data_IF_676978184645
#
_entry.id   IF_676978184645
#
_cell.length_a   1.000
_cell.length_b   1.000
_cell.length_c   1.000
_cell.angle_alpha   90.00
_cell.angle_beta   90.00
_cell.angle_gamma   90.00
#
_symmetry.space_group_name_H-M   'P 1'
#
loop_
_entity.id
_entity.type
_entity.pdbx_description
1 polymer ?
#
# COMPACT_ATOMS: atom_id res chain seq x y z
N UNK A 1 -61.57 24.56 24.70
CA UNK A 1 -60.12 24.67 25.11
C UNK A 1 -59.31 22.81 24.86
N UNK A 2 -58.75 23.09 23.36
CA UNK A 2 -58.45 21.88 22.55
C UNK A 2 -56.71 22.07 22.46
N UNK A 3 -56.27 21.11 23.25
CA UNK A 3 -55.30 21.04 23.61
C UNK A 3 -54.30 20.38 22.57
N UNK A 4 -53.25 21.14 21.65
CA UNK A 4 -52.75 20.53 20.61
C UNK A 4 -51.53 20.39 21.04
N UNK A 5 -51.06 18.62 21.62
CA UNK A 5 -49.59 18.67 21.97
C UNK A 5 -48.88 17.94 20.75
N UNK A 6 -47.71 19.16 20.16
CA UNK A 6 -47.06 18.85 19.40
C UNK A 6 -45.99 17.74 19.42
N UNK A 7 -45.79 16.71 19.47
CA UNK A 7 -44.50 15.76 19.79
C UNK A 7 -43.25 15.93 18.89
N UNK A 8 -42.31 16.93 19.09
CA UNK A 8 -41.10 16.85 19.07
C UNK A 8 -40.79 15.96 18.52
N UNK A 9 -40.18 15.22 17.67
CA UNK A 9 -39.80 14.10 16.82
C UNK A 9 -38.12 13.78 17.05
N UNK A 10 -37.17 13.71 17.96
CA UNK A 10 -35.80 13.74 17.88
C UNK A 10 -35.21 13.06 16.90
N UNK A 11 -34.85 13.88 15.36
CA UNK A 11 -34.10 12.70 14.47
C UNK A 11 -33.04 12.87 14.55
N UNK A 12 -32.39 11.26 15.37
CA UNK A 12 -30.80 11.17 15.44
C UNK A 12 -30.14 10.60 14.52
N UNK A 13 -29.24 11.58 13.49
CA UNK A 13 -29.40 10.89 12.31
C UNK A 13 -28.13 10.22 12.24
N UNK A 14 -27.93 9.24 11.39
CA UNK A 14 -27.02 8.34 10.66
C UNK A 14 -25.61 9.06 11.04
N UNK A 15 -24.60 8.31 11.95
CA UNK A 15 -23.27 9.28 12.19
C UNK A 15 -22.63 8.86 11.20
N UNK A 16 -21.96 9.39 10.16
CA UNK A 16 -20.42 9.03 9.18
C UNK A 16 -19.86 8.92 10.01
N UNK A 17 -19.64 7.44 9.56
CA UNK A 17 -18.12 7.37 10.09
C UNK A 17 -16.99 7.66 9.58
N UNK A 18 -15.91 8.37 9.27
CA UNK A 18 -15.26 8.97 8.80
C UNK A 18 -14.10 7.43 7.49
N UNK A 19 -15.37 7.75 6.36
CA UNK A 19 -14.05 6.71 5.05
C UNK A 19 -12.49 6.99 5.49
N UNK A 20 -11.60 5.96 5.90
CA UNK A 20 -10.79 5.52 5.82
C UNK A 20 -10.49 5.60 4.47
N UNK A 21 -10.11 6.40 4.02
CA UNK A 21 -9.09 6.82 2.67
C UNK A 21 -7.74 6.12 2.51
N UNK A 22 -7.21 4.92 2.41
CA UNK A 22 -6.02 3.95 2.89
C UNK A 22 -5.47 3.63 1.00
N UNK A 23 -4.17 3.24 1.27
CA UNK A 23 -3.56 2.49 0.37
C UNK A 23 -3.43 1.08 1.54
N UNK A 24 -3.78 0.40 1.24
CA UNK A 24 -3.84 -1.30 2.02
C UNK A 24 -3.28 -2.47 0.81
N UNK A 25 -2.17 -3.00 1.44
CA UNK A 25 -2.14 -4.70 1.24
C UNK A 25 -2.06 -5.61 1.80
N UNK A 26 -3.24 -6.76 1.02
CA UNK A 26 -3.67 -7.56 1.43
C UNK A 26 -2.82 -8.88 0.96
N UNK A 27 -1.76 -9.49 2.32
CA UNK A 27 -0.90 -10.77 1.84
C UNK A 27 -1.81 -11.89 1.65
N UNK A 28 -2.73 -12.52 0.69
CA UNK A 28 -3.19 -13.61 0.27
C UNK A 28 -2.18 -14.94 -0.17
N UNK A 29 -1.18 -14.81 0.29
CA UNK A 29 -0.14 -15.87 0.14
C UNK A 29 -0.07 -16.42 1.93
N UNK A 30 0.34 -17.84 1.74
CA UNK A 30 0.63 -18.99 2.82
C UNK A 30 1.62 -18.44 4.02
N UNK A 31 2.81 -17.34 3.18
CA UNK A 31 3.98 -16.51 3.71
C UNK A 31 3.52 -15.39 4.42
N UNK A 32 4.74 -15.19 5.23
CA UNK A 32 4.84 -13.63 5.49
C UNK A 32 6.01 -13.35 4.25
N UNK A 33 5.07 -11.62 4.34
CA UNK A 33 5.84 -10.56 3.24
C UNK A 33 6.35 -9.57 3.64
N UNK A 34 7.58 -9.58 3.09
CA UNK A 34 7.84 -7.88 3.20
C UNK A 34 7.54 -7.09 2.57
N UNK A 35 7.33 -5.98 2.66
CA UNK A 35 6.71 -4.80 1.71
C UNK A 35 7.64 -3.25 1.65
N UNK A 36 7.71 -2.97 0.53
CA UNK A 36 8.46 -1.75 0.40
C UNK A 36 7.05 -0.94 -0.59
N UNK A 37 7.34 0.26 -0.60
CA UNK A 37 5.91 1.04 -1.55
C UNK A 37 6.90 1.91 -2.29
N UNK A 38 6.78 2.48 -3.12
CA UNK A 38 7.20 4.02 -4.12
C UNK A 38 6.30 4.22 -4.65
N UNK A 39 6.06 6.06 -3.96
CA UNK A 39 5.25 6.95 -4.86
C UNK A 39 5.77 8.39 -5.20
N UNK A 40 5.00 8.84 -5.89
CA UNK A 40 5.05 10.21 -6.05
C UNK A 40 4.25 11.32 -5.45
N UNK A 41 4.99 12.53 -5.09
CA UNK A 41 4.21 12.94 -4.19
C UNK A 41 4.45 14.88 -4.47
N UNK A 42 4.08 15.62 -3.57
CA UNK A 42 4.31 17.14 -4.24
C UNK A 42 5.61 17.51 -4.16
N UNK A 43 6.97 16.64 -3.09
CA UNK A 43 7.82 16.78 -3.30
C UNK A 43 8.64 16.15 -3.95
N UNK A 44 8.46 15.32 -4.92
CA UNK A 44 8.83 14.51 -5.69
C UNK A 44 8.60 12.68 -5.25
N UNK A 45 9.54 11.82 -5.81
CA UNK A 45 9.54 10.23 -5.50
C UNK A 45 10.30 10.00 -4.44
N UNK A 46 9.23 8.96 -3.39
CA UNK A 46 9.75 8.65 -2.46
C UNK A 46 10.03 6.95 -2.48
N UNK A 47 10.37 6.55 -1.88
CA UNK A 47 10.32 5.63 -1.57
C UNK A 47 10.29 4.58 0.47
N UNK A 48 9.47 3.69 0.55
CA UNK A 48 9.16 3.59 1.96
C UNK A 48 9.17 2.08 2.30
N UNK A 49 9.94 1.12 3.36
CA UNK A 49 9.61 -0.02 3.84
C UNK A 49 10.14 -0.04 5.43
N UNK A 50 10.58 -1.30 5.49
CA UNK A 50 9.59 -2.46 5.46
C UNK A 50 8.18 -2.71 6.49
N UNK A 51 7.02 -2.62 5.84
CA UNK A 51 6.42 -3.66 6.21
C UNK A 51 6.47 -5.02 6.37
N UNK A 52 5.95 -5.57 7.36
CA UNK A 52 6.05 -7.19 7.41
C UNK A 52 4.48 -7.61 7.45
N UNK A 53 4.17 -8.10 6.70
CA UNK A 53 2.40 -8.60 6.86
C UNK A 53 2.29 -9.89 6.78
N UNK A 54 2.01 -10.60 7.88
CA UNK A 54 1.57 -12.01 7.90
C UNK A 54 0.84 -12.83 6.70
N UNK A 55 1.16 -14.33 6.79
CA UNK A 55 -0.61 -14.53 5.63
C UNK A 55 -1.15 -14.53 6.19
N UNK A 56 -2.29 -14.21 4.94
CA UNK A 56 -3.72 -14.18 5.36
C UNK A 56 -3.70 -12.70 6.06
N UNK A 57 -3.47 -11.62 6.03
CA UNK A 57 -3.31 -10.12 7.11
C UNK A 57 -3.80 -9.31 5.68
N UNK A 58 -4.19 -7.96 6.55
CA UNK A 58 -3.77 -6.81 5.31
C UNK A 58 -3.37 -5.91 6.70
N UNK A 59 -2.35 -4.94 6.30
CA UNK A 59 -2.05 -3.89 6.40
C UNK A 59 -1.76 -2.48 5.59
N UNK A 60 -1.82 -1.24 6.10
CA UNK A 60 -2.19 0.00 5.15
C UNK A 60 -0.52 0.16 4.80
N UNK A 61 -0.30 0.56 3.92
CA UNK A 61 1.17 1.09 3.58
C UNK A 61 0.96 2.66 3.49
N UNK A 62 0.04 2.87 3.03
CA UNK A 62 0.27 4.40 2.92
C UNK A 62 -1.17 5.27 3.92
N UNK A 63 -1.42 5.95 4.52
CA UNK A 63 -2.55 6.17 4.90
C UNK A 63 -2.89 7.63 5.00
N UNK A 64 -4.33 7.95 4.50
CA UNK A 64 -5.09 8.96 4.16
C UNK A 64 -5.39 8.96 2.30
N UNK A 65 -6.36 9.79 2.28
CA UNK A 65 -6.18 10.18 0.72
C UNK A 65 -5.40 10.20 -0.20
N UNK A 66 -5.21 8.96 -1.32
CA UNK A 66 -4.42 9.05 -2.49
C UNK A 66 -4.55 9.79 -3.11
N UNK A 67 -3.28 10.32 -4.05
CA UNK A 67 -3.51 11.80 -4.71
C UNK A 67 -2.48 11.34 -6.34
N UNK A 68 -1.93 10.33 -6.06
CA UNK A 68 -1.61 9.53 -7.12
C UNK A 68 -2.38 8.53 -7.55
N UNK A 69 -2.25 8.49 -9.31
CA UNK A 69 -2.67 7.38 -9.43
C UNK A 69 -2.24 5.86 -9.64
N UNK A 70 -0.88 6.15 -9.67
CA UNK A 70 0.14 5.22 -9.63
C UNK A 70 0.85 4.72 -8.40
N UNK A 71 0.84 3.78 -7.88
CA UNK A 71 1.91 3.37 -6.85
C UNK A 71 2.42 2.16 -7.00
N UNK A 72 3.86 2.32 -6.53
CA UNK A 72 4.72 1.07 -7.00
C UNK A 72 4.86 0.08 -5.45
N UNK A 73 5.04 -1.14 -5.82
CA UNK A 73 5.22 -2.07 -4.71
C UNK A 73 6.13 -2.93 -5.30
N UNK A 74 7.10 -3.57 -4.50
CA UNK A 74 8.42 -4.62 -3.73
C UNK A 74 7.94 -5.09 -2.72
N UNK A 75 7.87 -6.71 -3.34
CA UNK A 75 7.42 -7.59 -2.15
C UNK A 75 8.26 -8.39 -2.20
N UNK A 76 9.01 -8.97 -0.79
CA UNK A 76 9.85 -10.34 -0.48
C UNK A 76 9.13 -11.60 0.48
N UNK A 77 8.83 -12.86 0.01
CA UNK A 77 8.56 -13.67 0.41
C UNK A 77 9.53 -14.14 1.75
N UNK A 78 9.46 -13.94 2.87
CA UNK A 78 10.55 -13.85 3.76
C UNK A 78 10.80 -15.61 4.09
N UNK A 79 9.81 -16.67 3.92
CA UNK A 79 9.63 -17.89 4.47
C UNK A 79 10.35 -18.97 2.92
N UNK A 80 9.19 -18.70 2.09
CA UNK A 80 10.04 -19.48 0.71
C UNK A 80 11.16 -19.01 0.29
N UNK A 81 11.50 -17.60 0.37
CA UNK A 81 12.13 -16.36 -0.81
C UNK A 81 11.53 -16.32 -2.16
N UNK A 82 11.77 -15.71 -2.98
CA UNK A 82 11.43 -14.82 -3.86
C UNK A 82 10.84 -13.65 -3.98
N UNK A 83 10.24 -12.69 -4.90
CA UNK A 83 9.79 -11.41 -4.91
C UNK A 83 8.83 -11.26 -5.77
N UNK A 84 8.02 -10.34 -5.35
CA UNK A 84 7.57 -9.20 -6.40
C UNK A 84 8.23 -8.16 -6.67
N UNK A 85 8.53 -7.94 -7.95
CA UNK A 85 9.79 -6.87 -8.40
C UNK A 85 8.74 -6.57 -9.91
N UNK A 86 9.14 -4.86 -10.66
CA UNK A 86 9.11 -4.73 -11.66
C UNK A 86 10.25 -3.96 -12.50
N UNK A 87 9.39 -3.57 -13.20
CA UNK A 87 10.62 -2.90 -13.69
C UNK A 87 10.80 -1.18 -13.15
N UNK A 88 10.42 -0.53 -12.61
CA UNK A 88 10.46 0.44 -11.87
C UNK A 88 11.61 0.52 -10.72
N UNK A 89 12.45 0.89 -10.89
CA UNK A 89 13.83 1.14 -9.97
C UNK A 89 13.83 2.13 -8.99
N UNK A 90 13.44 1.86 -7.42
CA UNK A 90 13.86 2.87 -6.45
C UNK A 90 15.10 2.23 -5.39
N UNK A 91 15.02 3.42 -4.68
CA UNK A 91 16.16 3.04 -3.42
C UNK A 91 15.30 2.33 -2.12
N UNK A 92 16.22 1.54 -2.01
CA UNK A 92 15.37 0.83 -0.99
C UNK A 92 16.61 0.48 0.65
N UNK A 93 16.44 0.29 1.37
CA UNK A 93 17.71 -0.12 3.08
C UNK A 93 17.22 -1.44 3.28
N UNK A 94 18.04 -2.21 4.30
CA UNK A 94 17.88 -3.37 4.89
C UNK A 94 16.90 -3.39 5.98
N UNK A 95 17.08 -2.01 7.08
CA UNK A 95 16.05 -2.00 7.69
C UNK A 95 14.89 -1.02 7.40
N UNK A 96 13.76 -0.47 8.33
CA UNK A 96 12.92 0.35 8.18
C UNK A 96 13.38 1.50 7.63
N UNK A 97 12.61 2.42 6.39
CA UNK A 97 13.30 3.40 5.60
C UNK A 97 12.55 4.51 5.01
N UNK A 98 12.39 5.54 4.87
CA UNK A 98 11.81 6.19 3.93
C UNK A 98 13.17 7.49 3.37
N UNK A 99 13.25 6.83 2.41
CA UNK A 99 14.36 7.63 1.06
C UNK A 99 13.28 8.47 0.01
N UNK A 100 13.85 9.64 -0.29
CA UNK A 100 13.71 10.59 -1.57
C UNK A 100 14.51 10.36 -2.42
N UNK A 101 13.65 10.22 -3.60
CA UNK A 101 14.96 10.25 -5.33
C UNK A 101 15.05 8.83 -5.23
N UNK A 102 15.29 8.42 -6.94
CA UNK A 102 15.34 7.17 -7.34
C UNK A 102 16.75 7.20 -7.74
N UNK A 103 17.59 8.45 -8.03
CA UNK A 103 18.64 8.22 -8.55
C UNK A 103 20.16 7.89 -7.67
N UNK A 104 21.26 7.49 -7.98
CA UNK A 104 22.36 7.16 -7.79
C UNK A 104 22.15 6.36 -6.24
N UNK A 105 21.12 5.61 -6.15
CA UNK A 105 20.87 4.72 -5.03
C UNK A 105 22.42 4.06 -4.28
N UNK A 106 22.92 3.25 -4.97
CA UNK A 106 23.97 2.47 -4.68
C UNK A 106 24.95 3.64 -4.38
N UNK A 107 25.44 4.95 -5.21
CA UNK A 107 26.32 5.50 -4.57
C UNK A 107 25.85 6.54 -3.64
N UNK A 108 24.61 6.90 -2.69
CA UNK A 108 24.36 7.13 -1.74
C UNK A 108 24.21 6.12 -0.55
N UNK A 109 24.44 4.75 -0.68
CA UNK A 109 24.77 3.77 0.56
C UNK A 109 23.22 2.94 -0.03
N UNK A 110 22.17 2.84 -0.62
CA UNK A 110 20.74 2.10 -0.59
C UNK A 110 21.28 1.25 -2.05
N UNK A 111 20.09 0.50 -1.75
CA UNK A 111 19.83 -0.73 -2.68
C UNK A 111 18.85 0.16 -4.09
N UNK A 112 19.35 -0.74 -5.10
CA UNK A 112 18.67 0.04 -6.18
C UNK A 112 17.77 -1.67 -6.33
N UNK A 113 16.39 -1.32 -6.04
CA UNK A 113 15.43 -2.08 -6.34
C UNK A 113 14.11 -2.30 -7.03
N UNK A 114 13.85 -3.28 -7.53
CA UNK A 114 12.65 -3.26 -8.89
C UNK A 114 10.94 -3.11 -8.13
N UNK A 115 10.30 -2.14 -8.55
CA UNK A 115 9.08 -2.43 -7.70
C UNK A 115 7.79 -2.30 -9.38
N UNK A 116 6.86 -3.01 -8.78
CA UNK A 116 5.63 -3.47 -10.01
C UNK A 116 4.64 -2.09 -9.69
N UNK A 117 4.19 -2.01 -10.79
CA UNK A 117 3.05 -0.92 -10.80
C UNK A 117 1.83 -1.32 -9.93
N UNK A 118 1.22 -0.78 -9.73
CA UNK A 118 -0.28 -0.56 -9.45
C UNK A 118 -0.79 0.74 -9.78
N UNK A 119 -1.48 0.68 -11.25
CA UNK A 119 -2.67 1.59 -10.86
C UNK A 119 -4.07 1.48 -10.36
N UNK A 120 -3.96 2.28 -9.86
CA UNK A 120 -5.09 3.17 -8.83
C UNK A 120 -6.51 3.39 -9.34
N UNK A 121 -6.59 3.66 -10.77
CA UNK A 121 -7.48 4.34 -11.75
C UNK A 121 -7.77 6.18 -10.87
N UNK A 122 -6.87 6.44 -10.21
CA UNK A 122 -7.51 7.61 -9.67
C UNK A 122 -8.46 7.73 -8.53
N UNK A 123 -8.52 6.93 -7.67
CA UNK A 123 -9.31 6.41 -6.43
C UNK A 123 -8.62 7.17 -5.15
N UNK A 124 -9.45 7.36 -4.76
CA UNK A 124 -9.12 7.95 -2.66
C UNK A 124 -8.36 6.90 -1.93
N UNK A 125 -8.90 5.56 -2.92
CA UNK A 125 -8.46 4.19 -1.56
C UNK A 125 -7.98 3.29 -2.59
N UNK A 126 -6.76 2.44 -2.07
CA UNK A 126 -7.34 1.22 -2.96
C UNK A 126 -6.38 0.25 -1.91
N UNK A 127 -6.82 -0.98 -2.75
CA UNK A 127 -6.19 -2.57 -1.90
C UNK A 127 -5.52 -3.27 -2.43
N UNK A 128 -4.46 -3.52 -2.78
CA UNK A 128 -3.18 -4.29 -3.61
C UNK A 128 -3.42 -5.31 -2.96
N UNK A 129 -4.02 -6.58 -3.41
CA UNK A 129 -4.35 -8.25 -3.10
C UNK A 129 -2.85 -8.70 -3.66
N UNK A 130 -1.96 -9.18 -3.00
CA UNK A 130 -0.72 -10.11 -3.08
C UNK A 130 -0.90 -11.64 -3.20
N UNK A 131 -0.89 -12.37 -4.45
CA UNK A 131 -0.95 -13.97 -4.65
C UNK A 131 0.31 -14.26 -4.47
N UNK A 132 0.49 -15.54 -4.25
CA UNK A 132 1.19 -16.08 -4.30
C UNK A 132 2.11 -16.04 -5.89
N UNK A 133 3.40 -15.80 -6.31
CA UNK A 133 3.75 -15.44 -7.75
C UNK A 133 3.38 -17.23 -8.35
N UNK A 134 2.60 -16.98 -9.14
CA UNK A 134 2.21 -18.20 -9.67
C UNK A 134 3.83 -18.33 -9.97
N UNK A 135 4.12 -19.98 -9.45
CA UNK A 135 5.61 -19.93 -10.05
C UNK A 135 6.05 -20.48 -10.97
N UNK A 136 6.79 -18.91 -11.90
CA UNK A 136 7.35 -19.54 -12.90
C UNK A 136 7.82 -20.48 -13.42
N UNK A 137 7.31 -21.89 -13.33
CA UNK A 137 7.60 -22.80 -14.20
C UNK A 137 8.28 -22.23 -15.60
N UNK A 138 9.57 -21.59 -15.41
CA UNK A 138 10.67 -21.93 -16.77
C UNK A 138 10.23 -23.25 -17.16
N UNK A 139 9.27 -23.24 -18.35
CA UNK A 139 8.90 -24.21 -18.99
C UNK A 139 10.06 -23.65 -20.32
N UNK A 140 11.43 -24.20 -20.32
CA UNK A 140 12.23 -23.74 -21.55
C UNK A 140 12.46 -25.65 -21.55
#
# INVERSE_FOLDING_TARGET
MAACLTVLGVLTGPGVSPAMADLKLCNTTASRVGVAIGYKDTEGWASEGWWNIASHTCETLLKGVLIGRYYYIHAVDYDRGGEWAGGLYMCTDDKSFTIRNTADCEKRGHKSTGFFEVDTGEERDWTVRLTDPEGEAKTQ
#
